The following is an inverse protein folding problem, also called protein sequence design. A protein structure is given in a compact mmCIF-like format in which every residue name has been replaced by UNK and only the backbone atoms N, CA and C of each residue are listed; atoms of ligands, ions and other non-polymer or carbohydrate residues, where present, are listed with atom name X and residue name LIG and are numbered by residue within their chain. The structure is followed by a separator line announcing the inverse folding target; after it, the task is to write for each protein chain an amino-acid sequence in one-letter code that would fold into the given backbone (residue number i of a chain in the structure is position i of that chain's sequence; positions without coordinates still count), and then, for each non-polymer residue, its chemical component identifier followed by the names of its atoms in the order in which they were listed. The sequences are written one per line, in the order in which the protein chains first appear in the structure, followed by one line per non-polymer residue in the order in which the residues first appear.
data_IF_595875943598
#
_entry.id   IF_595875943598
#
_cell.length_a   1.000
_cell.length_b   1.000
_cell.length_c   1.000
_cell.angle_alpha   90.00
_cell.angle_beta   90.00
_cell.angle_gamma   90.00
#
_symmetry.space_group_name_H-M   'P 1'
#
loop_
_entity.id
_entity.type
_entity.pdbx_description
1 polymer ?
#
# COMPACT_ATOMS: atom_id res chain seq x y z
N UNK A 1 -40.75 4.19 -44.41
CA UNK A 1 -39.82 3.99 -45.67
C UNK A 1 -38.92 2.88 -45.69
N UNK A 2 -39.26 1.86 -45.27
CA UNK A 2 -39.12 1.10 -46.28
C UNK A 2 -37.38 0.50 -46.20
N UNK A 3 -36.91 -0.50 -45.97
CA UNK A 3 -35.52 -1.69 -46.33
C UNK A 3 -34.18 -1.03 -45.77
N UNK A 4 -33.28 -1.86 -46.20
CA UNK A 4 -33.10 -3.40 -45.95
C UNK A 4 -32.18 -4.33 -45.35
N UNK A 5 -32.15 -5.36 -45.40
CA UNK A 5 -31.59 -6.33 -44.71
C UNK A 5 -30.20 -6.58 -45.46
N UNK A 6 -28.98 -6.65 -45.15
CA UNK A 6 -28.35 -7.97 -45.72
C UNK A 6 -27.63 -8.25 -44.53
N UNK A 7 -27.44 -9.72 -44.83
CA UNK A 7 -26.67 -10.43 -43.80
C UNK A 7 -25.79 -11.01 -44.71
N UNK A 8 -24.81 -11.62 -44.05
CA UNK A 8 -23.46 -12.36 -44.74
C UNK A 8 -22.90 -12.85 -43.88
N UNK A 9 -23.44 -14.56 -44.00
CA UNK A 9 -23.19 -15.73 -43.28
C UNK A 9 -21.67 -15.98 -44.03
N UNK A 10 -20.59 -15.97 -43.32
CA UNK A 10 -19.70 -17.22 -44.07
C UNK A 10 -19.51 -18.51 -43.11
N UNK A 11 -19.88 -19.39 -44.13
CA UNK A 11 -19.74 -20.96 -43.56
C UNK A 11 -18.20 -21.30 -43.03
N UNK A 12 -18.04 -22.42 -42.51
CA UNK A 12 -16.95 -23.63 -42.22
C UNK A 12 -15.32 -23.50 -43.41
N UNK A 13 -14.46 -24.14 -42.19
CA UNK A 13 -13.93 -24.81 -42.85
C UNK A 13 -13.35 -25.68 -41.74
N UNK A 14 -13.61 -26.95 -41.19
CA UNK A 14 -12.87 -28.15 -40.52
C UNK A 14 -11.93 -28.72 -41.27
N UNK A 15 -10.58 -28.75 -40.56
CA UNK A 15 -9.63 -29.33 -41.68
C UNK A 15 -8.91 -30.19 -40.64
N UNK A 16 -9.72 -31.65 -40.63
CA UNK A 16 -9.40 -32.62 -39.81
C UNK A 16 -7.68 -33.22 -40.06
N UNK A 17 -6.75 -33.30 -39.79
CA UNK A 17 -5.73 -33.79 -40.21
C UNK A 17 -5.06 -35.23 -39.38
N UNK A 18 -5.55 -36.11 -39.39
CA UNK A 18 -4.86 -37.58 -38.75
C UNK A 18 -3.89 -37.69 -39.24
N UNK A 19 -3.25 -37.83 -38.01
CA UNK A 19 -0.96 -38.46 -38.70
C UNK A 19 -0.97 -39.36 -37.15
N UNK A 20 -0.96 -40.36 -38.01
CA UNK A 20 -0.57 -41.56 -37.00
C UNK A 20 0.81 -41.85 -37.15
N UNK A 21 1.52 -41.65 -35.82
CA UNK A 21 2.88 -42.41 -36.43
C UNK A 21 3.32 -43.62 -35.23
N UNK A 22 3.35 -44.36 -35.60
CA UNK A 22 3.36 -45.55 -34.90
C UNK A 22 4.45 -45.93 -33.50
N UNK A 23 4.35 -46.54 -32.79
CA UNK A 23 5.67 -46.85 -31.85
C UNK A 23 6.67 -48.09 -32.24
N UNK A 24 7.88 -47.99 -32.09
CA UNK A 24 8.47 -49.37 -31.90
C UNK A 24 8.61 -49.47 -30.15
N UNK A 25 8.45 -50.17 -29.40
CA UNK A 25 8.75 -50.98 -27.84
C UNK A 25 10.09 -51.20 -28.45
N UNK A 26 10.77 -51.81 -27.30
CA UNK A 26 11.68 -52.53 -26.87
C UNK A 26 12.61 -51.78 -25.52
N UNK A 27 12.95 -52.14 -24.44
CA UNK A 27 14.19 -52.00 -23.53
C UNK A 27 13.93 -52.06 -22.11
N UNK A 28 13.26 -53.07 -21.91
CA UNK A 28 13.28 -53.57 -20.16
C UNK A 28 14.53 -53.58 -19.66
N UNK A 29 14.92 -52.53 -18.81
CA UNK A 29 16.00 -52.58 -17.87
C UNK A 29 15.70 -52.48 -16.40
N UNK A 30 16.08 -53.74 -15.37
CA UNK A 30 15.58 -53.25 -14.35
C UNK A 30 16.59 -52.96 -13.41
N UNK A 31 16.29 -52.29 -12.11
CA UNK A 31 16.46 -51.98 -11.03
C UNK A 31 17.47 -50.96 -11.15
N UNK A 32 17.49 -49.99 -10.43
CA UNK A 32 18.27 -49.23 -9.16
C UNK A 32 17.84 -48.39 -8.21
N UNK A 33 17.39 -48.87 -7.07
CA UNK A 33 16.78 -47.96 -6.30
C UNK A 33 16.85 -46.56 -5.89
N UNK A 34 16.31 -45.33 -6.01
CA UNK A 34 16.65 -44.31 -5.77
C UNK A 34 17.25 -43.97 -4.17
N UNK A 35 18.53 -43.96 -3.47
CA UNK A 35 18.75 -43.48 -2.77
C UNK A 35 18.56 -42.61 -2.27
N UNK A 36 17.84 -41.95 -1.05
CA UNK A 36 17.40 -41.08 -0.53
C UNK A 36 18.85 -39.78 -0.30
N UNK A 37 19.12 -39.56 -1.22
CA UNK A 37 19.90 -37.88 -0.28
C UNK A 37 19.39 -37.29 -0.17
N UNK A 38 19.16 -36.95 1.35
CA UNK A 38 18.54 -35.74 2.37
C UNK A 38 19.78 -35.23 1.82
N UNK A 39 19.03 -33.61 0.78
CA UNK A 39 19.40 -32.87 0.61
C UNK A 39 18.76 -31.76 2.02
N UNK A 40 19.16 -31.77 2.96
CA UNK A 40 18.72 -30.07 3.96
C UNK A 40 19.10 -29.52 2.96
N UNK A 41 17.74 -28.86 2.62
CA UNK A 41 18.06 -27.68 1.57
C UNK A 41 17.62 -26.67 3.43
N UNK A 42 18.61 -25.84 3.93
CA UNK A 42 18.95 -24.67 4.27
C UNK A 42 17.81 -23.58 4.02
N UNK A 43 16.70 -23.51 3.80
CA UNK A 43 16.14 -22.01 3.32
C UNK A 43 16.90 -20.68 3.85
N UNK A 44 17.90 -20.80 3.40
CA UNK A 44 17.96 -19.44 3.14
C UNK A 44 17.03 -18.54 3.72
N UNK A 45 17.04 -17.97 4.63
CA UNK A 45 16.05 -16.74 4.80
C UNK A 45 16.33 -15.84 4.18
N UNK A 46 15.52 -15.42 2.25
CA UNK A 46 15.47 -14.42 1.80
C UNK A 46 15.40 -12.88 2.54
N UNK A 47 16.65 -12.65 3.29
CA UNK A 47 16.70 -11.64 3.48
C UNK A 47 15.83 -10.00 3.05
N UNK A 48 14.62 -9.92 4.15
CA UNK A 48 13.41 -9.26 3.37
C UNK A 48 14.27 -7.99 4.01
N UNK A 49 14.76 -7.58 2.88
CA UNK A 49 15.78 -5.90 2.76
C UNK A 49 14.67 -4.82 3.33
N UNK A 50 14.69 -4.80 4.77
CA UNK A 50 13.73 -3.58 5.58
C UNK A 50 13.40 -2.13 5.24
N UNK A 51 12.87 -1.89 3.91
CA UNK A 51 12.38 -0.89 4.06
C UNK A 51 12.29 0.33 4.57
N UNK A 52 13.58 1.21 4.69
CA UNK A 52 13.75 2.64 4.98
C UNK A 52 12.74 3.40 4.41
N UNK A 53 11.72 4.31 5.31
CA UNK A 53 11.17 5.38 5.34
C UNK A 53 11.73 6.15 4.36
N UNK A 54 11.62 6.91 3.43
CA UNK A 54 11.82 8.14 2.64
C UNK A 54 11.55 9.78 3.84
N UNK A 55 12.99 10.01 3.87
CA UNK A 55 12.62 11.29 5.06
C UNK A 55 12.23 12.35 4.29
N UNK A 56 11.25 13.16 4.62
CA UNK A 56 10.86 14.55 4.01
C UNK A 56 11.29 15.97 5.20
N UNK A 57 11.12 17.08 4.57
CA UNK A 57 10.47 17.93 5.41
C UNK A 57 8.99 18.18 5.23
N UNK A 58 8.00 18.63 6.54
CA UNK A 58 7.04 19.26 6.25
C UNK A 58 6.69 20.31 7.09
N UNK A 59 5.46 21.22 7.23
CA UNK A 59 5.13 22.00 8.26
C UNK A 59 3.77 21.59 8.55
N UNK A 60 3.72 21.36 10.01
CA UNK A 60 2.55 21.50 10.67
C UNK A 60 1.39 22.94 10.83
N UNK A 61 0.10 22.63 10.33
CA UNK A 61 -0.69 23.39 9.59
C UNK A 61 -0.96 24.07 10.80
N UNK A 62 -1.04 23.74 12.12
CA UNK A 62 -1.79 24.23 13.33
C UNK A 62 -0.82 25.64 14.29
N UNK A 63 0.59 24.94 14.30
CA UNK A 63 2.03 25.60 15.03
C UNK A 63 2.86 26.06 14.16
N UNK A 64 2.90 25.83 12.44
CA UNK A 64 3.67 26.08 11.64
C UNK A 64 5.34 26.46 11.57
N UNK A 65 5.33 24.79 12.51
CA UNK A 65 6.69 24.37 12.56
C UNK A 65 6.92 23.46 11.78
N UNK A 66 8.17 23.88 11.09
CA UNK A 66 8.65 23.09 9.88
C UNK A 66 9.53 21.73 10.74
N UNK A 67 9.46 20.17 10.48
CA UNK A 67 10.01 19.19 11.13
C UNK A 67 10.08 18.29 10.07
N UNK A 68 10.91 17.13 10.31
CA UNK A 68 11.56 15.98 9.06
C UNK A 68 10.83 14.86 9.75
N UNK A 69 10.59 14.50 9.09
CA UNK A 69 10.02 12.83 9.31
C UNK A 69 10.77 11.90 10.41
N UNK A 70 12.23 12.41 10.20
CA UNK A 70 12.98 11.54 10.81
C UNK A 70 13.12 12.42 12.32
N UNK A 71 12.69 13.46 12.53
CA UNK A 71 12.40 14.15 13.97
C UNK A 71 11.62 13.26 15.18
N UNK A 72 10.39 12.37 14.23
CA UNK A 72 9.09 11.71 15.00
C UNK A 72 10.05 10.61 15.28
N UNK A 73 11.03 10.32 15.44
CA UNK A 73 11.50 8.42 15.71
C UNK A 73 12.14 8.11 17.11
N UNK A 74 11.43 9.24 17.88
CA UNK A 74 11.75 8.77 19.20
C UNK A 74 10.58 7.93 19.68
N UNK A 75 9.28 7.37 18.95
CA UNK A 75 8.25 6.74 18.74
C UNK A 75 8.11 6.36 17.90
N UNK A 76 7.15 5.04 17.25
CA UNK A 76 7.04 4.45 15.89
C UNK A 76 6.04 5.65 15.30
N UNK A 77 5.63 5.98 14.42
CA UNK A 77 5.25 6.47 13.16
C UNK A 77 3.80 6.02 12.81
N UNK A 78 2.91 6.78 12.68
CA UNK A 78 1.78 6.59 11.86
C UNK A 78 1.60 7.64 11.10
N UNK A 79 1.95 7.29 9.68
CA UNK A 79 2.27 8.19 8.79
C UNK A 79 0.61 8.14 7.74
N UNK A 80 -0.06 9.39 7.53
CA UNK A 80 -1.18 8.75 6.56
C UNK A 80 -0.81 9.73 5.44
N UNK A 81 -1.18 9.74 4.28
CA UNK A 81 -1.69 10.77 3.32
C UNK A 81 -2.79 10.65 2.46
N UNK A 82 -3.33 12.31 2.73
CA UNK A 82 -4.84 12.36 2.45
C UNK A 82 -4.82 13.14 1.97
N UNK A 83 -6.25 13.43 1.30
CA UNK A 83 -6.74 15.39 0.74
C UNK A 83 -8.06 15.82 1.43
N UNK A 84 -8.53 16.47 1.09
CA UNK A 84 -9.97 17.57 1.74
C UNK A 84 -11.07 17.01 0.24
N UNK A 85 -10.59 17.22 -0.78
CA UNK A 85 -11.01 16.17 -1.81
C UNK A 85 -11.54 14.47 -2.35
N UNK A 86 -10.76 14.05 -1.37
CA UNK A 86 -10.72 12.65 -1.10
C UNK A 86 -11.64 12.24 -0.61
N UNK A 87 -13.27 11.64 -1.00
CA UNK A 87 -14.07 11.33 0.01
C UNK A 87 -13.74 10.08 1.33
N UNK A 88 -12.92 8.76 0.38
CA UNK A 88 -12.56 7.93 1.52
C UNK A 88 -11.80 8.20 2.60
N UNK A 89 -10.67 9.32 2.40
CA UNK A 89 -9.76 10.17 3.14
C UNK A 89 -10.57 10.43 4.42
N UNK A 90 -11.58 11.55 3.92
CA UNK A 90 -12.53 12.36 4.50
C UNK A 90 -13.09 11.06 5.52
N UNK A 91 -14.09 10.31 4.67
CA UNK A 91 -14.33 9.55 6.13
C UNK A 91 -13.69 8.56 6.94
N UNK A 92 -12.27 8.42 7.16
CA UNK A 92 -11.68 8.24 7.85
C UNK A 92 -11.09 8.66 8.93
N UNK A 93 -10.99 10.29 8.80
CA UNK A 93 -10.46 11.35 9.72
C UNK A 93 -11.13 10.92 10.80
N UNK A 94 -12.34 11.06 11.11
CA UNK A 94 -12.91 10.61 12.29
C UNK A 94 -12.17 9.47 13.16
N UNK A 95 -12.12 8.31 12.53
CA UNK A 95 -11.41 6.99 13.14
C UNK A 95 -10.01 7.15 13.60
N UNK A 96 -9.07 8.00 12.46
CA UNK A 96 -7.65 8.63 13.51
C UNK A 96 -7.76 9.56 14.52
N UNK A 97 -8.99 10.25 14.45
CA UNK A 97 -8.48 11.39 15.45
C UNK A 97 -9.16 10.37 17.07
N UNK A 98 -9.91 9.44 17.03
CA UNK A 98 -10.65 8.40 17.95
C UNK A 98 -8.92 7.92 18.22
N UNK A 99 -8.30 7.49 17.32
CA UNK A 99 -7.37 6.77 17.55
C UNK A 99 -5.91 7.48 18.17
N UNK A 100 -5.48 8.59 17.76
CA UNK A 100 -4.57 9.35 17.82
C UNK A 100 -4.81 9.87 19.61
N UNK A 101 -5.89 10.17 20.72
CA UNK A 101 -6.50 10.03 22.06
C UNK A 101 -6.12 9.00 22.80
N UNK A 102 -6.07 7.94 22.04
CA UNK A 102 -5.81 6.80 22.59
C UNK A 102 -4.36 6.48 22.51
N UNK A 103 -3.74 6.91 21.27
CA UNK A 103 -2.31 6.27 21.22
C UNK A 103 -1.17 7.77 20.86
N UNK A 104 -1.34 8.74 21.44
CA UNK A 104 -0.57 9.91 21.17
C UNK A 104 0.65 9.99 21.80
N UNK A 105 0.52 8.92 23.29
CA UNK A 105 1.51 9.10 23.86
C UNK A 105 2.65 7.47 23.69
N UNK A 106 2.37 7.39 22.72
CA UNK A 106 3.19 5.70 22.32
C UNK A 106 3.08 5.84 20.74
N UNK A 107 2.81 6.31 20.03
CA UNK A 107 2.63 7.30 18.34
C UNK A 107 2.82 7.97 18.36
N UNK A 108 3.94 8.67 17.63
CA UNK A 108 3.61 9.88 16.75
C UNK A 108 2.43 9.64 15.49
N UNK A 109 2.02 10.05 15.48
CA UNK A 109 0.62 10.57 13.91
C UNK A 109 1.57 11.90 13.68
N UNK A 110 1.33 11.82 12.13
CA UNK A 110 1.29 12.75 11.36
C UNK A 110 0.69 12.18 9.81
N UNK A 111 -0.58 13.25 9.68
CA UNK A 111 -1.24 12.85 8.63
C UNK A 111 -0.97 14.38 7.68
N UNK A 112 -0.08 13.96 6.13
CA UNK A 112 0.63 14.98 5.30
C UNK A 112 -0.84 14.79 4.39
N UNK A 113 -0.62 16.45 4.33
CA UNK A 113 -1.70 16.69 2.64
C UNK A 113 -1.22 16.32 1.57
N UNK A 114 -2.00 16.26 0.94
CA UNK A 114 -1.50 16.41 -0.83
C UNK A 114 -2.44 17.19 -1.56
N UNK A 115 -2.99 18.27 -0.70
CA UNK A 115 -3.94 18.73 -1.65
C UNK A 115 -3.63 19.84 -2.52
N UNK A 116 -2.02 20.37 -2.38
CA UNK A 116 -1.53 21.23 -3.81
C UNK A 116 -1.41 22.38 -2.78
N UNK A 117 -2.27 22.88 -2.16
CA UNK A 117 -1.80 23.89 -1.66
C UNK A 117 -2.73 24.30 0.33
N UNK A 118 -1.81 25.22 0.88
CA UNK A 118 -2.47 24.71 2.44
C UNK A 118 -3.47 24.99 2.74
N UNK A 119 -4.14 26.12 2.21
CA UNK A 119 -5.31 26.84 2.94
C UNK A 119 -6.36 25.70 2.97
N UNK A 120 -6.75 24.74 2.05
CA UNK A 120 -8.11 23.89 1.99
C UNK A 120 -7.73 22.83 3.37
N UNK A 121 -6.65 22.24 3.74
CA UNK A 121 -6.30 21.67 5.04
C UNK A 121 -6.60 22.23 6.33
N UNK A 122 -5.72 23.63 6.11
CA UNK A 122 -5.44 24.49 7.13
C UNK A 122 -6.95 24.79 7.78
N UNK A 123 -7.96 25.35 6.76
CA UNK A 123 -9.56 25.58 7.33
C UNK A 123 -10.38 24.11 8.03
N UNK A 124 -9.95 23.13 7.05
CA UNK A 124 -10.50 22.13 6.85
C UNK A 124 -10.29 21.47 8.69
N UNK A 125 -9.21 21.20 9.12
CA UNK A 125 -9.07 20.56 10.58
C UNK A 125 -9.60 21.11 11.59
N UNK A 126 -9.38 22.16 11.50
CA UNK A 126 -9.77 22.80 12.71
C UNK A 126 -11.32 22.62 12.67
N UNK A 127 -12.27 23.29 11.45
CA UNK A 127 -13.99 23.07 11.33
C UNK A 127 -14.55 22.01 11.88
N UNK A 128 -13.63 20.83 11.83
CA UNK A 128 -14.14 19.34 12.46
C UNK A 128 -13.62 18.98 13.63
N UNK A 129 -13.15 19.65 14.07
CA UNK A 129 -12.15 19.93 15.32
C UNK A 129 -11.21 18.90 15.76
N UNK A 130 -10.47 17.91 14.77
CA UNK A 130 -9.29 17.71 14.82
C UNK A 130 -7.91 18.16 15.58
N UNK A 131 -7.60 17.07 16.27
CA UNK A 131 -6.32 17.63 16.81
C UNK A 131 -5.24 16.97 16.77
N UNK A 132 -4.94 15.62 15.84
CA UNK A 132 -3.81 15.17 15.52
C UNK A 132 -2.88 15.94 14.29
N UNK A 133 -1.72 15.48 14.26
CA UNK A 133 -0.69 16.43 14.04
C UNK A 133 -1.20 16.39 12.78
N UNK A 134 -1.07 17.35 11.56
CA UNK A 134 -1.22 17.60 10.09
C UNK A 134 -0.51 18.83 9.28
N UNK A 135 0.10 18.27 8.38
CA UNK A 135 1.19 18.68 7.53
C UNK A 135 1.07 19.00 6.16
N UNK A 136 1.81 19.77 5.90
CA UNK A 136 1.97 20.01 4.18
C UNK A 136 3.35 20.10 3.87
N UNK A 137 3.59 20.03 2.55
CA UNK A 137 5.09 19.98 2.28
C UNK A 137 5.07 19.67 0.84
N UNK A 138 6.21 19.68 0.40
CA UNK A 138 6.02 19.37 -1.38
C UNK A 138 5.26 18.26 -1.71
N UNK A 139 3.89 18.27 -2.02
CA UNK A 139 3.73 17.49 -2.59
C UNK A 139 4.33 16.50 -3.35
N UNK A 140 4.93 17.31 -4.57
CA UNK A 140 4.90 16.19 -6.34
C UNK A 140 6.09 15.33 -5.39
N UNK A 141 7.27 15.85 -4.34
CA UNK A 141 8.34 15.06 -4.43
C UNK A 141 7.84 13.94 -3.19
N UNK A 142 7.19 14.26 -2.25
CA UNK A 142 6.69 13.04 -1.04
C UNK A 142 6.05 12.31 -1.65
N UNK A 143 4.96 12.37 -2.84
CA UNK A 143 4.38 11.18 -3.30
C UNK A 143 4.67 10.63 -4.69
N UNK A 144 6.31 11.15 -5.12
CA UNK A 144 7.31 10.32 -5.58
C UNK A 144 8.00 9.15 -4.87
N UNK A 145 8.11 10.08 -3.74
CA UNK A 145 9.67 9.19 -2.85
C UNK A 145 8.58 8.12 -2.41
N UNK A 146 7.26 8.11 -1.92
CA UNK A 146 6.54 6.97 -1.10
C UNK A 146 5.97 6.47 -2.13
N UNK A 147 5.73 6.94 -3.99
CA UNK A 147 5.16 6.14 -4.90
C UNK A 147 3.31 5.90 -4.98
N UNK A 148 3.07 6.89 -4.27
CA UNK A 148 1.79 7.60 -3.37
C UNK A 148 1.14 7.34 -4.83
N UNK A 149 0.22 6.08 -5.44
CA UNK A 149 -0.81 5.93 -6.94
C UNK A 149 -2.14 6.18 -6.30
N UNK A 150 -2.60 6.38 -5.09
CA UNK A 150 -3.92 6.63 -4.26
C UNK A 150 -3.67 6.83 -3.12
N UNK A 151 -4.58 7.51 -2.71
CA UNK A 151 -4.83 7.93 -1.24
C UNK A 151 -6.46 7.25 -0.91
N UNK A 152 -6.45 7.61 0.51
CA UNK A 152 -5.91 7.34 1.86
C UNK A 152 -4.55 6.22 1.30
N UNK A 153 -3.17 6.77 2.32
CA UNK A 153 -2.15 5.59 2.04
C UNK A 153 -1.50 6.05 3.55
N UNK A 154 -1.31 4.49 4.39
CA UNK A 154 -1.05 4.59 5.48
C UNK A 154 -0.04 3.75 5.80
N UNK A 155 0.94 4.30 6.61
CA UNK A 155 2.42 3.70 7.23
C UNK A 155 2.51 3.10 8.44
N UNK A 156 3.28 2.42 9.23
CA UNK A 156 3.63 2.10 10.22
C UNK A 156 5.69 2.27 9.86
N UNK A 157 5.97 3.21 10.46
CA UNK A 157 7.30 3.74 10.71
C UNK A 157 8.22 3.65 12.15
N UNK A 158 8.51 2.28 12.08
CA UNK A 158 9.40 2.10 13.14
C UNK A 158 10.74 3.28 14.05
N UNK A 159 11.10 3.23 15.19
CA UNK A 159 12.13 4.15 15.58
C UNK A 159 13.33 4.29 14.93
N UNK A 160 13.36 2.80 13.74
CA UNK A 160 14.44 2.32 13.43
C UNK A 160 14.55 3.20 11.71
N UNK A 161 13.19 3.68 11.52
CA UNK A 161 13.17 4.28 10.52
C UNK A 161 12.57 3.46 9.35
N UNK A 162 12.23 1.77 9.66
CA UNK A 162 11.73 0.91 9.12
C UNK A 162 10.46 1.03 8.66
N UNK A 163 9.58 0.94 7.28
CA UNK A 163 8.90 0.45 6.93
C UNK A 163 7.74 -0.95 7.59
N UNK A 164 7.17 -0.91 8.74
CA UNK A 164 6.60 -2.09 9.29
C UNK A 164 5.56 -2.19 8.87
N UNK A 165 4.50 -1.78 8.53
CA UNK A 165 3.65 -2.13 7.70
C UNK A 165 3.10 -0.93 6.61
N UNK A 166 2.32 -1.32 5.61
CA UNK A 166 1.72 0.35 5.02
C UNK A 166 0.47 -0.86 4.04
N UNK A 167 -0.42 0.05 4.20
CA UNK A 167 -1.90 0.06 3.32
C UNK A 167 -2.72 0.99 2.35
N UNK A 168 -3.26 0.90 1.41
CA UNK A 168 -3.72 1.95 0.40
C UNK A 168 -5.10 1.68 0.45
N UNK A 169 -6.04 2.61 0.79
CA UNK A 169 -7.61 2.44 0.80
C UNK A 169 -7.68 2.84 2.53
N UNK A 170 -9.40 3.58 2.31
CA UNK A 170 -9.41 4.10 4.10
C UNK A 170 -9.48 2.74 4.62
N UNK A 171 -9.29 2.37 6.28
CA UNK A 171 -9.68 1.98 7.43
C UNK A 171 -10.68 2.19 8.35
N UNK A 172 -11.44 1.64 8.81
CA UNK A 172 -12.34 1.62 9.57
C UNK A 172 -11.45 2.16 10.76
N UNK A 173 -12.39 1.84 12.27
CA UNK A 173 -11.77 1.88 13.34
C UNK A 173 -11.51 0.68 14.13
N UNK A 174 -12.13 -0.47 13.45
CA UNK A 174 -11.17 -1.95 13.54
C UNK A 174 -9.81 -2.42 13.23
N UNK A 175 -10.01 -1.80 11.57
CA UNK A 175 -8.94 -1.69 10.56
C UNK A 175 -7.75 -1.59 11.01
N UNK A 176 -7.81 0.12 11.43
CA UNK A 176 -6.98 1.31 11.89
C UNK A 176 -6.41 0.79 13.50
N UNK A 177 -7.09 0.23 14.32
CA UNK A 177 -6.77 -0.26 15.75
C UNK A 177 -5.65 -1.73 15.08
N UNK A 178 -6.14 -2.70 14.47
CA UNK A 178 -5.30 -3.62 14.28
C UNK A 178 -3.66 -3.17 13.30
N UNK A 179 -4.31 -1.91 12.37
CA UNK A 179 -2.72 -1.48 11.79
C UNK A 179 -1.71 -0.79 12.67
N UNK A 180 -2.32 -0.10 13.56
CA UNK A 180 -1.36 0.45 14.65
C UNK A 180 -0.72 -0.21 15.75
N UNK A 181 -1.32 -1.37 15.85
CA UNK A 181 -0.78 -2.66 16.43
C UNK A 181 0.77 -3.16 15.75
N UNK A 182 0.66 -2.85 14.24
CA UNK A 182 2.08 -3.32 13.90
C UNK A 182 3.45 -2.30 13.77
N UNK A 183 2.70 -0.94 15.54
CA UNK A 183 3.88 -0.59 15.81
C UNK A 183 4.93 -1.25 16.53
N UNK A 184 3.92 -2.48 17.29
CA UNK A 184 5.00 -2.82 18.67
C UNK A 184 5.20 -4.32 18.91
#
# INVERSE_FOLDING_TARGET
MKKLLTGFLVACALVVVYGHNLLPSSGIQANTKPQLTTTTSTAEAAGVTAQIAPDFTFTDLVTGKTTKLSDLRDKPVYLNFWATWCPPCVKELPHIQAKYEQYKDRINFVAISLDGEQEAPAQFIPSRGYTFPVGYGNERDISRAYNIEAIPASYIIGTDGTIKAQIVGSMDEADLESFLQKAF
#
